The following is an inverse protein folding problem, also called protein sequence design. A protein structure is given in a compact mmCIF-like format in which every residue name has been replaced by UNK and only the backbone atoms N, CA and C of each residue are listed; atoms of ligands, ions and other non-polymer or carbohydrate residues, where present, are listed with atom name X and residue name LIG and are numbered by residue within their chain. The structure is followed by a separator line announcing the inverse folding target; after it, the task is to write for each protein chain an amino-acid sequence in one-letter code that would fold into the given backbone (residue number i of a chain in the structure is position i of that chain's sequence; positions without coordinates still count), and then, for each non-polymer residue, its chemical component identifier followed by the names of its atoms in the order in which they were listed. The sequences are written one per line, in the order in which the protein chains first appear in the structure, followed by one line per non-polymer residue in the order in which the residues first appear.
data_IF_452934140836
#
_entry.id   IF_452934140836
#
_cell.length_a   1.000
_cell.length_b   1.000
_cell.length_c   1.000
_cell.angle_alpha   90.00
_cell.angle_beta   90.00
_cell.angle_gamma   90.00
#
_symmetry.space_group_name_H-M   'P 1'
#
loop_
_entity.id
_entity.type
_entity.pdbx_description
1 polymer ?
#
# COMPACT_ATOMS: atom_id res chain seq x y z
N UNK A 1 -18.76 -19.30 3.71
CA UNK A 1 -17.30 -18.90 3.63
C UNK A 1 -17.10 -17.15 3.66
N UNK A 2 -16.32 -17.12 4.89
CA UNK A 2 -16.34 -15.09 4.68
C UNK A 2 -15.66 -15.47 3.67
N UNK A 3 -15.81 -14.02 3.15
CA UNK A 3 -15.36 -13.48 1.72
C UNK A 3 -14.19 -12.91 1.99
N UNK A 4 -13.37 -13.29 1.04
CA UNK A 4 -11.60 -12.61 1.43
C UNK A 4 -11.94 -11.11 0.20
N UNK A 5 -11.41 -10.61 1.07
CA UNK A 5 -11.50 -9.15 0.89
C UNK A 5 -10.37 -8.58 0.15
N UNK A 6 -9.02 -9.19 0.16
CA UNK A 6 -7.86 -8.92 -1.02
C UNK A 6 -7.65 -10.79 -0.85
N UNK A 7 -7.62 -11.03 -2.12
CA UNK A 7 -6.88 -12.47 -2.16
C UNK A 7 -5.11 -12.31 -3.16
N UNK A 8 -4.38 -13.14 -2.07
CA UNK A 8 -3.31 -13.13 -2.38
C UNK A 8 -2.98 -14.04 -3.92
N UNK A 9 -2.02 -13.11 -4.64
CA UNK A 9 -1.94 -14.27 -6.40
C UNK A 9 -0.34 -14.13 -6.59
N UNK A 10 0.03 -14.87 -7.34
CA UNK A 10 1.65 -14.93 -7.67
C UNK A 10 1.76 -14.01 -8.74
N UNK A 11 0.67 -13.23 -8.98
CA UNK A 11 1.11 -11.79 -9.92
C UNK A 11 1.59 -10.43 -9.35
N UNK A 12 1.49 -10.56 -8.01
CA UNK A 12 2.41 -9.83 -6.87
C UNK A 12 3.22 -9.93 -6.42
N UNK A 13 4.00 -11.12 -7.17
CA UNK A 13 5.57 -11.89 -6.84
C UNK A 13 6.69 -10.71 -7.78
N UNK A 14 7.36 -10.02 -6.87
CA UNK A 14 8.41 -9.54 -7.68
C UNK A 14 9.44 -10.25 -7.81
N UNK A 15 9.86 -10.60 -6.87
CA UNK A 15 10.78 -11.58 -7.08
C UNK A 15 12.16 -11.56 -6.36
N UNK A 16 12.20 -10.54 -5.49
CA UNK A 16 12.68 -10.48 -4.00
C UNK A 16 12.03 -10.82 -3.20
N UNK A 17 12.66 -11.84 -2.73
CA UNK A 17 12.06 -12.59 -1.21
C UNK A 17 11.41 -12.33 0.10
N UNK A 18 12.36 -10.96 0.42
CA UNK A 18 11.80 -10.50 1.60
C UNK A 18 10.72 -9.47 1.47
N UNK A 19 11.01 -9.15 0.36
CA UNK A 19 9.62 -7.69 -0.53
C UNK A 19 8.35 -8.49 -0.48
N UNK A 20 8.29 -9.88 -0.94
CA UNK A 20 7.21 -10.50 -1.57
C UNK A 20 6.76 -10.90 0.08
N UNK A 21 7.53 -11.16 1.02
CA UNK A 21 7.08 -11.61 2.28
C UNK A 21 6.10 -10.54 2.74
N UNK A 22 6.83 -9.37 3.00
CA UNK A 22 6.49 -7.99 3.44
C UNK A 22 4.55 -8.03 2.89
N UNK A 23 4.82 -7.85 1.25
CA UNK A 23 3.87 -7.72 0.42
C UNK A 23 2.74 -8.88 1.38
N UNK A 24 3.18 -10.09 1.18
CA UNK A 24 2.14 -11.00 1.66
C UNK A 24 1.18 -10.52 3.02
N UNK A 25 2.19 -10.32 4.14
CA UNK A 25 2.08 -10.28 6.00
C UNK A 25 0.75 -8.54 5.38
N UNK A 26 0.97 -7.17 4.93
CA UNK A 26 0.34 -6.48 4.48
C UNK A 26 -0.88 -6.52 3.70
N UNK A 27 -1.04 -7.37 2.93
CA UNK A 27 -2.77 -8.13 2.44
C UNK A 27 -3.60 -9.06 3.42
N UNK A 28 -2.42 -9.65 4.47
CA UNK A 28 -3.20 -10.14 5.38
C UNK A 28 -3.82 -9.80 6.22
N UNK A 29 -2.95 -7.85 6.53
CA UNK A 29 -3.44 -7.03 7.80
C UNK A 29 -4.67 -6.55 7.11
N UNK A 30 -4.94 -6.27 6.22
CA UNK A 30 -5.49 -5.83 5.45
C UNK A 30 -6.65 -6.49 5.25
N UNK A 31 -6.84 -7.70 5.37
CA UNK A 31 -7.89 -8.60 5.44
C UNK A 31 -8.60 -8.50 6.99
N UNK A 32 -7.61 -8.42 7.80
CA UNK A 32 -7.66 -8.42 9.44
C UNK A 32 -8.70 -7.01 9.37
N UNK A 33 -8.38 -6.30 9.11
CA UNK A 33 -9.07 -4.77 8.97
C UNK A 33 -10.74 -4.94 8.05
N UNK A 34 -10.30 -5.71 7.61
CA UNK A 34 -11.44 -5.60 6.88
C UNK A 34 -12.40 -6.35 7.64
N UNK A 35 -12.45 -7.48 8.32
CA UNK A 35 -12.87 -8.35 9.06
C UNK A 35 -13.78 -7.67 10.33
N UNK A 36 -12.67 -6.72 10.77
CA UNK A 36 -12.93 -5.95 12.19
C UNK A 36 -13.82 -4.71 12.19
N UNK A 37 -13.81 -4.27 10.51
CA UNK A 37 -15.03 -3.50 9.83
C UNK A 37 -16.52 -4.03 9.73
N UNK A 38 -16.31 -4.98 9.17
CA UNK A 38 -17.90 -6.09 8.67
C UNK A 38 -18.36 -6.43 10.09
N UNK A 39 -17.36 -7.19 11.12
CA UNK A 39 -18.20 -7.62 12.20
C UNK A 39 -18.79 -5.87 12.86
N UNK A 40 -18.64 -4.75 12.76
CA UNK A 40 -18.60 -3.45 13.82
C UNK A 40 -18.37 -3.23 15.10
N UNK A 41 -17.00 -4.23 14.69
CA UNK A 41 -15.69 -4.21 15.65
C UNK A 41 -15.95 -2.67 16.51
N UNK A 42 -15.76 -2.35 17.86
CA UNK A 42 -15.03 -1.40 18.92
C UNK A 42 -14.30 -0.37 17.89
N UNK A 43 -14.19 0.94 18.66
CA UNK A 43 -13.60 1.77 17.72
C UNK A 43 -11.92 1.58 18.20
N UNK A 44 -11.53 0.71 19.01
CA UNK A 44 -10.10 0.87 19.85
C UNK A 44 -9.51 -0.16 19.16
N UNK A 45 -10.13 -1.33 18.21
CA UNK A 45 -9.64 -2.44 17.88
C UNK A 45 -9.65 -1.43 16.27
N UNK A 46 -10.27 -0.92 15.57
CA UNK A 46 -10.39 -0.61 14.04
C UNK A 46 -8.77 0.68 14.04
N UNK A 47 -8.81 1.73 15.58
CA UNK A 47 -7.62 2.35 15.74
C UNK A 47 -6.63 1.25 15.88
N UNK A 48 -6.61 0.41 16.35
CA UNK A 48 -5.04 -0.37 16.53
C UNK A 48 -4.90 -1.28 14.86
N UNK A 49 -5.57 -1.87 14.52
CA UNK A 49 -5.38 -2.39 13.51
C UNK A 49 -5.15 -0.86 11.96
N UNK A 50 -5.38 0.17 12.19
CA UNK A 50 -5.34 1.28 11.49
C UNK A 50 -3.58 1.71 11.76
N UNK A 51 -3.35 1.56 13.11
CA UNK A 51 -2.07 1.77 13.67
C UNK A 51 -1.11 0.61 13.40
N UNK A 52 -1.06 -0.45 13.31
CA UNK A 52 -0.64 -1.68 12.82
C UNK A 52 0.06 -1.97 11.31
N UNK A 53 -1.35 -1.72 10.10
CA UNK A 53 -1.26 -1.04 9.02
C UNK A 53 -0.01 -0.05 8.33
N UNK A 54 -0.30 0.95 9.38
CA UNK A 54 0.57 2.55 9.41
C UNK A 54 1.72 2.00 9.27
N UNK A 55 2.13 1.16 10.68
CA UNK A 55 3.45 0.96 11.52
C UNK A 55 4.53 0.11 9.87
N UNK A 56 2.88 -1.11 9.90
CA UNK A 56 4.32 -2.24 9.03
C UNK A 56 4.34 -1.47 7.40
N UNK A 57 3.06 -0.66 6.72
CA UNK A 57 3.45 0.26 5.52
C UNK A 57 4.77 0.88 5.66
N UNK A 58 4.57 1.93 6.71
CA UNK A 58 6.26 2.54 6.87
C UNK A 58 7.72 1.53 7.02
N UNK A 59 7.62 0.56 7.60
CA UNK A 59 8.59 -0.10 7.76
C UNK A 59 8.68 -1.12 6.14
N UNK A 60 7.62 -1.06 5.44
CA UNK A 60 7.83 -2.12 4.53
C UNK A 60 8.46 -1.42 3.15
N UNK A 61 7.71 0.27 3.23
CA UNK A 61 8.56 1.37 2.53
C UNK A 61 10.23 1.64 2.68
N UNK A 62 10.51 1.89 3.92
CA UNK A 62 11.88 1.77 4.37
C UNK A 62 12.51 0.98 3.47
N UNK A 63 12.00 -0.57 3.56
CA UNK A 63 13.09 -1.68 3.56
C UNK A 63 12.99 -1.26 2.12
N UNK A 64 11.92 -1.08 0.88
CA UNK A 64 11.67 -1.20 -0.82
C UNK A 64 13.12 0.22 -0.81
N UNK A 65 12.56 1.21 -0.03
CA UNK A 65 13.61 2.13 -0.93
C UNK A 65 15.02 2.23 -0.34
N UNK A 66 14.95 1.14 0.78
CA UNK A 66 17.01 0.74 1.10
C UNK A 66 16.87 0.10 -0.24
N UNK A 67 16.53 -0.76 -0.71
CA UNK A 67 16.69 -1.90 -1.45
C UNK A 67 16.81 -0.80 -2.93
N UNK A 68 15.67 0.11 -3.69
CA UNK A 68 15.81 1.06 -4.27
C UNK A 68 17.07 1.78 -4.45
N UNK A 69 18.03 2.35 -3.69
CA UNK A 69 19.15 3.10 -3.09
C UNK A 69 20.29 2.07 -3.24
N UNK A 70 20.36 1.02 -3.13
CA UNK A 70 21.21 0.08 -2.53
C UNK A 70 21.25 -0.81 -4.53
N UNK A 71 20.48 -0.60 -5.09
CA UNK A 71 20.88 -0.64 -6.85
C UNK A 71 20.32 -0.19 -7.73
N UNK A 72 20.77 1.57 -7.26
CA UNK A 72 20.33 2.68 -8.01
C UNK A 72 19.65 2.82 -8.94
N UNK A 73 18.23 2.60 -8.18
CA UNK A 73 16.79 2.26 -8.94
C UNK A 73 16.55 4.09 -9.32
N UNK A 74 16.69 3.96 -10.96
CA UNK A 74 16.06 5.24 -11.36
C UNK A 74 15.10 6.38 -11.08
N UNK A 75 13.86 5.62 -10.59
CA UNK A 75 12.78 6.23 -10.77
C UNK A 75 12.34 6.72 -8.83
N UNK A 76 13.80 5.96 -7.99
CA UNK A 76 13.58 6.20 -6.37
C UNK A 76 12.40 7.32 -5.96
N UNK A 77 13.00 8.56 -6.88
CA UNK A 77 12.00 9.79 -6.26
C UNK A 77 10.94 9.72 -6.55
N UNK A 78 10.60 9.01 -7.17
CA UNK A 78 9.00 8.75 -8.07
C UNK A 78 8.34 8.15 -7.36
N UNK A 79 8.60 6.87 -6.49
CA UNK A 79 8.20 5.68 -6.31
C UNK A 79 8.24 6.08 -4.81
N UNK A 80 9.16 6.81 -4.15
CA UNK A 80 9.18 7.16 -2.96
C UNK A 80 8.27 8.38 -3.00
N UNK A 81 7.71 9.05 -3.72
CA UNK A 81 7.05 9.78 -3.29
C UNK A 81 5.48 9.29 -3.06
N UNK A 82 5.04 8.09 -4.41
CA UNK A 82 4.13 7.43 -4.03
C UNK A 82 3.63 6.95 -2.44
N UNK A 83 4.80 6.64 -1.83
CA UNK A 83 4.85 5.88 -0.41
C UNK A 83 4.75 7.21 0.18
N UNK A 84 5.14 8.65 0.34
CA UNK A 84 4.72 9.30 1.55
C UNK A 84 3.64 10.12 1.17
N UNK A 85 3.27 9.98 -0.41
CA UNK A 85 1.52 10.82 -0.19
C UNK A 85 0.46 9.35 0.40
N UNK A 86 0.95 8.16 -0.13
CA UNK A 86 -0.10 7.28 0.92
C UNK A 86 -0.19 6.64 2.18
N UNK A 87 0.53 6.89 2.73
CA UNK A 87 1.41 7.35 4.51
C UNK A 87 0.39 8.25 4.95
N UNK A 88 0.42 9.47 3.92
CA UNK A 88 -0.40 10.73 5.04
C UNK A 88 -1.79 10.54 4.14
N UNK A 89 -2.12 9.68 3.41
CA UNK A 89 -3.53 9.06 3.05
C UNK A 89 -4.17 8.55 4.50
N UNK A 90 -3.29 7.29 4.86
CA UNK A 90 -4.24 6.56 6.42
C UNK A 90 -3.92 7.44 7.14
N UNK A 91 -2.74 8.01 7.56
CA UNK A 91 -3.17 8.83 8.77
C UNK A 91 -4.23 9.79 8.92
N UNK A 92 -4.30 10.69 7.80
CA UNK A 92 -5.54 11.36 7.43
C UNK A 92 -6.92 10.22 7.81
N UNK A 93 -6.83 9.27 7.39
CA UNK A 93 -8.18 8.65 7.91
C UNK A 93 -8.38 7.78 9.68
N UNK A 94 -6.39 7.55 9.81
CA UNK A 94 -6.87 7.33 11.32
C UNK A 94 -6.84 8.14 12.42
N UNK A 95 -6.96 9.36 12.10
CA UNK A 95 -6.91 10.72 12.91
C UNK A 95 -8.24 11.05 12.24
N UNK A 96 -9.19 10.66 11.61
CA UNK A 96 -10.04 11.57 11.49
C UNK A 96 -11.46 10.43 11.81
N UNK A 97 -10.93 8.86 11.90
CA UNK A 97 -11.86 7.84 12.71
C UNK A 97 -11.42 7.68 14.80
N UNK A 98 -10.09 8.12 14.84
CA UNK A 98 -9.50 9.03 16.17
C UNK A 98 -10.69 10.06 16.59
N UNK A 99 -10.32 11.14 15.91
CA UNK A 99 -11.22 12.53 16.64
C UNK A 99 -12.87 12.84 16.28
N UNK A 100 -13.08 12.15 15.46
CA UNK A 100 -14.69 12.36 15.04
C UNK A 100 -15.83 10.88 15.40
N UNK A 101 -15.04 10.21 15.99
CA UNK A 101 -15.41 8.87 16.06
C UNK A 101 -16.75 8.33 14.69
N UNK A 102 -16.38 9.01 13.88
CA UNK A 102 -17.66 8.81 12.66
C UNK A 102 -16.69 7.36 11.35
N UNK A 103 -17.41 6.44 11.66
CA UNK A 103 -16.78 5.26 10.76
C UNK A 103 -17.57 5.24 9.80
N UNK A 104 -18.75 5.99 9.40
CA UNK A 104 -19.18 6.02 7.78
C UNK A 104 -18.12 6.41 7.14
N UNK A 105 -17.10 6.25 7.01
CA UNK A 105 -16.14 6.46 5.77
C UNK A 105 -15.20 4.62 5.67
N UNK A 106 -15.70 3.92 6.62
CA UNK A 106 -14.90 3.02 6.21
C UNK A 106 -14.89 2.55 5.00
N UNK A 107 -16.02 1.97 4.30
CA UNK A 107 -16.27 1.48 2.76
C UNK A 107 -15.28 2.29 2.02
N UNK A 108 -14.91 3.64 1.96
CA UNK A 108 -14.51 4.70 1.70
C UNK A 108 -12.55 4.08 1.87
N UNK A 109 -12.14 4.05 2.88
CA UNK A 109 -10.85 3.58 3.62
C UNK A 109 -10.40 2.42 3.19
N UNK A 110 -11.42 1.29 2.96
CA UNK A 110 -11.18 0.05 2.75
C UNK A 110 -10.99 -0.18 0.78
N UNK A 111 -11.93 0.78 0.31
CA UNK A 111 -11.57 0.86 -1.21
C UNK A 111 -10.03 1.11 -1.46
N UNK A 112 -9.89 2.82 -0.93
CA UNK A 112 -8.49 3.25 -0.99
C UNK A 112 -7.34 2.48 -0.39
N UNK A 113 -7.40 2.18 0.35
CA UNK A 113 -6.26 1.09 0.57
C UNK A 113 -6.13 -0.40 -0.24
N UNK A 114 -7.40 -0.96 -0.60
CA UNK A 114 -7.24 -2.00 -1.89
C UNK A 114 -6.79 -1.20 -2.69
N UNK A 115 -7.61 -0.29 -3.10
CA UNK A 115 -7.02 0.12 -5.02
C UNK A 115 -5.06 0.35 -4.64
N UNK A 116 -5.25 1.13 -3.70
CA UNK A 116 -3.74 1.41 -4.06
C UNK A 116 -2.70 0.46 -3.74
N UNK A 117 -3.06 -0.40 -2.65
CA UNK A 117 -1.53 -1.97 -2.64
C UNK A 117 -2.06 -2.44 -3.79
N UNK A 118 -3.14 -2.50 -4.71
CA UNK A 118 -2.90 -4.09 -5.72
C UNK A 118 -2.45 -2.98 -6.92
N UNK A 119 -2.61 -2.04 -7.36
CA UNK A 119 -1.95 -1.00 -7.94
C UNK A 119 -0.68 -0.92 -7.85
N UNK A 120 0.15 -0.59 -6.78
CA UNK A 120 1.19 -0.47 -6.40
C UNK A 120 2.32 -1.66 -6.70
N UNK A 121 1.62 -2.74 -6.02
CA UNK A 121 2.41 -3.81 -6.10
C UNK A 121 2.72 -4.61 -7.69
N UNK A 122 1.42 -4.41 -8.22
CA UNK A 122 1.37 -4.66 -9.68
C UNK A 122 1.85 -3.37 -10.81
N UNK A 123 2.43 -2.48 -10.38
CA UNK A 123 2.87 -1.17 -11.43
C UNK A 123 4.21 -1.29 -10.62
N UNK A 124 4.19 -0.19 -9.45
CA UNK A 124 5.64 0.41 -9.18
C UNK A 124 6.63 -0.63 -8.79
N UNK A 125 5.75 -1.57 -8.32
CA UNK A 125 6.95 -2.28 -7.20
C UNK A 125 7.55 -3.71 -8.32
N UNK A 126 6.62 -3.93 -9.02
CA UNK A 126 7.03 -5.32 -10.39
C UNK A 126 8.48 -4.54 -10.44
N UNK A 127 8.64 -3.00 -10.95
CA UNK A 127 10.08 -2.58 -11.86
C UNK A 127 10.73 -2.91 -10.85
N UNK A 128 11.07 -2.60 -9.33
CA UNK A 128 12.10 -3.55 -8.71
C UNK A 128 12.54 -4.89 -8.60
N UNK A 129 12.47 -5.71 -9.50
CA UNK A 129 11.87 -7.17 -9.65
C UNK A 129 13.18 -7.33 -10.93
N UNK A 130 12.98 -6.23 -12.17
CA UNK A 130 13.77 -6.03 -13.40
C UNK A 130 15.27 -5.81 -13.55
N UNK A 131 16.13 -6.19 -13.73
CA UNK A 131 17.25 -6.08 -14.06
C UNK A 131 17.61 -4.33 -14.56
N UNK A 132 18.52 -3.84 -13.63
CA UNK A 132 18.78 -2.27 -14.66
C UNK A 132 18.42 -1.97 -15.82
N UNK A 133 19.39 -2.75 -16.93
CA UNK A 133 18.83 -2.60 -18.00
C UNK A 133 17.87 -2.26 -18.88
N UNK A 134 16.39 -2.67 -18.19
CA UNK A 134 14.99 -2.92 -18.36
C UNK A 134 14.60 -1.39 -18.02
N UNK A 135 14.71 -0.60 -17.06
CA UNK A 135 14.50 0.23 -16.80
C UNK A 135 14.08 1.73 -17.40
N UNK A 136 15.22 1.78 -17.66
CA UNK A 136 16.03 3.42 -18.25
C UNK A 136 14.85 3.67 -19.71
N UNK A 137 14.27 2.63 -20.48
CA UNK A 137 13.32 2.60 -21.48
C UNK A 137 11.85 2.71 -21.34
N UNK A 138 11.43 2.19 -20.53
CA UNK A 138 9.76 1.90 -20.17
C UNK A 138 9.02 3.43 -19.68
N UNK A 139 10.02 4.10 -18.55
CA UNK A 139 9.75 5.65 -18.28
C UNK A 139 9.61 7.03 -19.27
N UNK A 140 9.91 6.93 -20.34
CA UNK A 140 9.23 7.68 -21.59
C UNK A 140 7.84 7.50 -21.94
N UNK A 141 6.65 6.61 -21.30
CA UNK A 141 5.86 6.13 -22.02
C UNK A 141 4.42 6.93 -20.79
N UNK A 142 5.07 6.42 -19.60
CA UNK A 142 3.63 6.24 -18.42
C UNK A 142 4.09 7.83 -17.65
N UNK A 143 4.65 8.89 -17.94
CA UNK A 143 4.18 10.01 -17.06
C UNK A 143 2.98 11.01 -17.21
N UNK A 144 1.63 10.02 -17.56
CA UNK A 144 0.78 10.67 -17.35
C UNK A 144 -0.52 10.59 -16.25
N UNK A 145 -0.44 11.16 -15.14
CA UNK A 145 -1.67 10.69 -14.65
C UNK A 145 -2.23 9.61 -13.66
N UNK A 146 -2.00 9.76 -12.15
CA UNK A 146 -2.30 9.00 -11.24
C UNK A 146 -2.94 9.36 -10.27
N UNK A 147 -3.24 10.94 -10.33
CA UNK A 147 -4.00 11.65 -9.17
C UNK A 147 -4.99 12.87 -10.10
N UNK A 148 -6.06 12.94 -9.54
CA UNK A 148 -7.03 13.53 -10.27
C UNK A 148 -6.69 15.26 -9.28
N UNK A 149 -6.44 16.38 -9.85
CA UNK A 149 -5.75 17.51 -9.43
C UNK A 149 -6.77 17.90 -8.12
N UNK A 150 -8.07 17.67 -8.01
CA UNK A 150 -9.05 18.33 -7.34
C UNK A 150 -9.76 17.19 -6.42
N UNK A 151 -9.57 17.65 -5.62
CA UNK A 151 -10.52 17.81 -4.07
C UNK A 151 -9.94 18.87 -3.11
#
# INVERSE_FOLDING_TARGET
MVEVFLQWRDDYLIGVEELDFEHRDLFARLNELHEELAHDADRARIENCLGEICARMAAHFALEEKFMRDTDFPEYDHHKKEHDDFLEVIIDYAEEIGSTRDITKRDELESELQHWIIDHVTTSDQELGYPKERTAGFWKKVSGSIFPKDR
#
